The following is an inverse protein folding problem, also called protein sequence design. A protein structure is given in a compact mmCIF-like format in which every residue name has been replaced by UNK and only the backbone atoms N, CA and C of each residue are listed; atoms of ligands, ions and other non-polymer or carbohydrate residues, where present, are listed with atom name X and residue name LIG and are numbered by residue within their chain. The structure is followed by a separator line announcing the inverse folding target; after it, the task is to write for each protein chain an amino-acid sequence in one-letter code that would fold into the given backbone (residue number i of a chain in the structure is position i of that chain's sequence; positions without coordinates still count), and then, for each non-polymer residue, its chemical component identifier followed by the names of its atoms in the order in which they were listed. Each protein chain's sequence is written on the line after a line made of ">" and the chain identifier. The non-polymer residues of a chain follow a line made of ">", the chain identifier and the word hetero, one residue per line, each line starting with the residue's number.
data_IF_331148395413
#
_entry.id   IF_331148395413
#
_cell.length_a   1.000
_cell.length_b   1.000
_cell.length_c   1.000
_cell.angle_alpha   90.00
_cell.angle_beta   90.00
_cell.angle_gamma   90.00
#
_symmetry.space_group_name_H-M   'P 1'
#
loop_
_entity.id
_entity.type
_entity.pdbx_description
1 polymer ?
#
# COMPACT_ATOMS: atom_id res chain seq x y z
N UNK A 1 14.38 -33.83 0.07
CA UNK A 1 15.45 -34.13 1.03
C UNK A 1 15.94 -33.48 1.65
N UNK A 2 15.68 -34.10 2.52
CA UNK A 2 15.68 -33.56 4.70
C UNK A 2 17.17 -34.33 4.99
N UNK A 3 18.17 -33.10 5.59
CA UNK A 3 19.20 -33.37 5.90
C UNK A 3 18.73 -33.24 8.02
N UNK A 4 19.00 -34.18 8.51
CA UNK A 4 19.04 -34.46 9.73
C UNK A 4 20.84 -34.36 10.46
N UNK A 5 20.92 -33.48 10.74
CA UNK A 5 21.87 -33.11 11.26
C UNK A 5 22.51 -33.90 12.67
N UNK A 6 23.40 -34.89 13.13
CA UNK A 6 23.87 -35.65 13.62
C UNK A 6 24.90 -35.09 14.85
N UNK A 7 24.68 -35.21 15.97
CA UNK A 7 25.51 -35.02 17.48
C UNK A 7 26.61 -34.68 17.30
N UNK A 8 27.14 -33.71 18.18
CA UNK A 8 29.04 -33.75 18.37
C UNK A 8 28.32 -33.53 20.30
N UNK A 9 28.81 -34.69 20.80
CA UNK A 9 29.70 -34.78 21.50
C UNK A 9 30.23 -33.91 22.73
N UNK A 10 29.76 -33.52 24.01
CA UNK A 10 30.36 -33.22 24.69
C UNK A 10 31.21 -34.32 26.07
N UNK A 11 32.40 -34.40 25.79
CA UNK A 11 32.96 -35.61 26.86
C UNK A 11 34.31 -34.36 27.32
N UNK A 12 34.25 -33.70 28.56
CA UNK A 12 35.06 -34.75 29.47
C UNK A 12 34.93 -33.88 31.18
N UNK A 13 34.13 -34.07 32.34
CA UNK A 13 34.91 -34.30 33.75
C UNK A 13 33.94 -34.63 34.85
N UNK A 14 34.68 -35.75 34.96
CA UNK A 14 33.87 -36.36 35.76
C UNK A 14 35.04 -37.14 36.86
N UNK A 15 35.79 -36.16 38.28
CA UNK A 15 37.04 -37.02 39.03
C UNK A 15 35.83 -37.39 40.14
N UNK A 16 35.97 -38.86 40.66
CA UNK A 16 36.66 -39.79 41.81
C UNK A 16 35.05 -39.29 42.68
N UNK A 17 34.96 -40.36 43.19
CA UNK A 17 33.49 -40.48 44.36
C UNK A 17 34.04 -41.94 44.56
N UNK A 18 34.67 -42.33 45.59
CA UNK A 18 34.61 -43.45 46.78
C UNK A 18 33.80 -44.05 46.81
N UNK A 19 33.85 -45.75 46.77
CA UNK A 19 33.12 -46.66 47.30
C UNK A 19 32.81 -46.28 49.20
N UNK A 20 31.76 -45.72 49.46
CA UNK A 20 32.03 -47.26 50.53
C UNK A 20 30.11 -46.92 51.33
N UNK A 21 29.41 -48.10 51.65
CA UNK A 21 27.98 -47.50 52.37
C UNK A 21 26.84 -46.78 52.71
N UNK A 22 25.65 -47.33 51.87
CA UNK A 22 24.46 -47.14 51.91
C UNK A 22 23.50 -47.33 50.85
N UNK A 23 23.26 -48.50 51.13
CA UNK A 23 22.23 -49.10 49.70
C UNK A 23 20.83 -48.63 49.33
N UNK A 24 20.43 -47.96 50.48
CA UNK A 24 18.86 -47.12 50.40
C UNK A 24 18.81 -45.87 50.45
N UNK A 25 20.14 -45.16 50.72
CA UNK A 25 20.21 -43.55 50.54
C UNK A 25 20.76 -43.50 48.75
N UNK A 26 21.59 -43.95 48.44
CA UNK A 26 21.55 -43.86 47.02
C UNK A 26 20.29 -44.38 45.85
N UNK A 27 19.52 -45.48 46.32
CA UNK A 27 18.74 -46.10 45.76
C UNK A 27 17.29 -44.39 45.69
N UNK A 28 17.20 -43.88 46.59
CA UNK A 28 16.29 -43.13 46.85
C UNK A 28 17.14 -41.74 46.09
N UNK A 29 17.84 -41.78 46.08
CA UNK A 29 18.54 -40.17 45.57
C UNK A 29 18.48 -40.63 43.96
N UNK A 30 18.76 -41.83 43.46
CA UNK A 30 18.61 -41.95 42.06
C UNK A 30 17.08 -41.81 41.77
N UNK A 31 16.29 -42.55 42.48
CA UNK A 31 14.82 -42.54 42.10
C UNK A 31 13.82 -40.94 41.66
N UNK A 32 14.46 -39.89 42.89
CA UNK A 32 14.18 -38.77 43.21
C UNK A 32 14.92 -37.77 41.71
N UNK A 33 15.82 -38.13 41.10
CA UNK A 33 17.05 -37.68 40.09
C UNK A 33 16.00 -38.42 38.43
N UNK A 34 15.40 -39.39 39.12
CA UNK A 34 15.00 -40.03 37.33
C UNK A 34 13.35 -39.52 37.97
N UNK A 35 12.47 -39.27 38.66
CA UNK A 35 11.08 -38.40 39.16
C UNK A 35 11.54 -36.97 38.34
N UNK A 36 12.52 -36.38 38.87
CA UNK A 36 13.07 -35.05 38.88
C UNK A 36 12.89 -34.87 36.98
N UNK A 37 14.14 -35.97 36.49
CA UNK A 37 14.18 -36.03 34.98
C UNK A 37 12.71 -36.18 34.13
N UNK A 38 11.78 -37.12 34.85
CA UNK A 38 10.32 -37.24 33.92
C UNK A 38 9.36 -35.54 34.43
N UNK A 39 9.76 -34.87 35.15
CA UNK A 39 8.89 -33.99 35.64
C UNK A 39 9.41 -32.85 34.64
N UNK A 40 10.38 -32.82 34.50
CA UNK A 40 11.33 -31.71 33.36
C UNK A 40 11.44 -31.82 31.87
N UNK A 41 10.85 -33.41 31.51
CA UNK A 41 10.22 -33.48 30.42
C UNK A 41 9.21 -31.93 29.83
N UNK A 42 9.67 -31.50 28.17
CA UNK A 42 8.74 -30.54 28.24
C UNK A 42 7.69 -31.88 27.74
N UNK A 43 6.53 -31.67 28.19
CA UNK A 43 5.12 -31.99 27.14
C UNK A 43 5.14 -31.65 26.06
N UNK A 44 5.79 -32.88 25.24
CA UNK A 44 5.29 -32.39 23.59
C UNK A 44 4.58 -32.34 23.23
N UNK A 45 3.74 -31.58 23.10
CA UNK A 45 2.50 -31.31 22.48
C UNK A 45 2.27 -32.01 21.11
N UNK A 46 1.33 -32.54 21.06
CA UNK A 46 1.16 -33.74 19.76
C UNK A 46 1.05 -32.39 19.00
N UNK A 47 1.46 -32.53 17.36
CA UNK A 47 1.14 -31.63 16.52
C UNK A 47 -0.42 -31.78 16.21
N UNK A 48 -1.27 -31.11 16.71
CA UNK A 48 -2.31 -30.81 16.54
C UNK A 48 -2.87 -31.17 14.88
N UNK A 49 -3.91 -32.01 14.31
CA UNK A 49 -4.39 -31.65 13.23
C UNK A 49 -5.15 -30.32 13.09
N UNK A 50 -4.08 -29.23 12.74
CA UNK A 50 -5.07 -28.11 11.96
C UNK A 50 -5.26 -28.15 10.77
N UNK A 51 -6.77 -27.66 10.28
CA UNK A 51 -6.91 -27.43 9.19
C UNK A 51 -7.17 -25.96 8.29
N UNK A 52 -6.09 -25.49 7.90
CA UNK A 52 -5.62 -24.35 7.30
C UNK A 52 -6.71 -23.79 6.26
N UNK A 53 -7.48 -22.91 6.00
CA UNK A 53 -8.46 -22.64 4.29
C UNK A 53 -8.26 -21.28 4.81
N UNK A 54 -7.82 -20.86 3.46
CA UNK A 54 -7.13 -19.54 3.17
C UNK A 54 -8.50 -18.86 2.00
N UNK A 55 -8.90 -17.92 1.92
CA UNK A 55 -9.80 -16.84 0.50
C UNK A 55 -8.88 -16.32 0.30
N UNK A 56 -8.76 -16.56 -1.41
CA UNK A 56 -7.70 -15.20 -1.80
C UNK A 56 -8.41 -14.78 -3.60
N UNK A 57 -8.14 -13.33 -3.30
CA UNK A 57 -8.75 -12.88 -4.98
C UNK A 57 -7.52 -13.14 -6.13
N UNK A 58 -8.04 -13.02 -6.85
CA UNK A 58 -7.29 -12.98 -8.49
C UNK A 58 -6.28 -12.58 -8.67
N UNK A 59 -6.09 -11.02 -8.31
CA UNK A 59 -5.52 -9.62 -8.33
C UNK A 59 -4.23 -10.13 -7.61
N UNK A 60 -3.15 -9.80 -8.28
CA UNK A 60 -1.83 -9.42 -7.61
C UNK A 60 -1.85 -8.81 -6.40
N UNK A 61 -1.14 -8.79 -5.43
CA UNK A 61 -0.65 -8.41 -4.04
C UNK A 61 0.59 -8.10 -4.33
N UNK A 62 0.34 -6.11 -4.49
CA UNK A 62 1.95 -5.80 -4.20
C UNK A 62 2.67 -5.09 -3.28
N UNK A 63 2.78 -6.14 -2.33
CA UNK A 63 3.73 -6.18 -1.33
C UNK A 63 3.76 -4.93 -0.05
N UNK A 64 4.33 -4.19 -0.12
CA UNK A 64 4.75 -2.75 0.46
C UNK A 64 3.72 -1.49 -0.24
N UNK A 65 4.18 -1.80 -1.61
CA UNK A 65 3.35 -0.85 -2.53
C UNK A 65 1.80 -0.89 -2.51
N UNK A 66 1.00 -1.50 -1.43
CA UNK A 66 -0.71 -1.61 -1.35
C UNK A 66 -0.76 -0.89 -0.24
N UNK A 67 0.01 -0.61 0.84
CA UNK A 67 -0.23 0.17 1.90
C UNK A 67 -0.65 1.72 1.76
N UNK A 68 0.05 2.03 1.37
CA UNK A 68 -0.17 3.88 1.15
C UNK A 68 -1.45 4.03 0.32
N UNK A 69 -1.70 2.89 -1.00
CA UNK A 69 -2.46 3.32 -1.69
C UNK A 69 -3.72 2.67 -1.14
N UNK A 70 -4.20 2.03 -0.33
CA UNK A 70 -5.15 1.99 0.49
C UNK A 70 -5.31 2.37 1.45
N UNK A 71 -4.25 3.01 2.14
CA UNK A 71 -4.57 4.47 3.27
C UNK A 71 -5.30 5.58 2.42
N UNK A 72 -4.44 5.66 1.78
CA UNK A 72 -5.07 6.99 0.47
C UNK A 72 -6.99 6.86 0.19
N UNK A 73 -7.11 5.59 -0.29
CA UNK A 73 -8.59 5.64 -0.15
C UNK A 73 -9.55 5.47 0.96
N UNK A 74 -8.54 4.59 2.04
CA UNK A 74 -9.42 4.95 3.34
C UNK A 74 -9.93 6.70 3.64
N UNK A 75 -8.94 7.25 3.47
CA UNK A 75 -8.67 8.81 3.38
C UNK A 75 -9.54 9.70 2.53
N UNK A 76 -9.55 9.31 1.40
CA UNK A 76 -10.61 9.81 0.26
C UNK A 76 -11.88 9.14 0.74
N UNK A 77 -12.65 7.98 1.51
CA UNK A 77 -13.74 7.61 1.58
C UNK A 77 -14.32 8.95 2.81
N UNK A 78 -13.31 8.93 3.88
CA UNK A 78 -13.54 9.75 4.96
C UNK A 78 -13.76 11.15 4.42
N UNK A 79 -13.22 11.70 3.60
CA UNK A 79 -13.61 13.04 3.25
C UNK A 79 -15.02 12.57 2.63
N UNK A 80 -15.49 11.99 1.68
CA UNK A 80 -16.51 11.69 1.06
C UNK A 80 -17.60 11.56 2.29
N UNK A 81 -17.51 10.70 3.36
CA UNK A 81 -18.37 10.71 4.45
C UNK A 81 -18.44 11.98 5.10
N UNK A 82 -17.40 13.02 5.29
CA UNK A 82 -17.87 13.93 5.35
C UNK A 82 -18.69 15.27 4.60
N UNK A 83 -18.94 15.02 3.97
CA UNK A 83 -19.48 15.82 2.73
C UNK A 83 -18.19 16.68 2.08
N UNK A 84 -17.10 16.30 2.33
CA UNK A 84 -15.81 17.41 1.49
C UNK A 84 -15.62 16.81 0.23
N UNK A 85 -16.35 17.40 -0.72
CA UNK A 85 -15.92 17.69 -2.09
C UNK A 85 -14.64 17.83 -3.10
N UNK A 86 -14.14 18.55 -2.32
CA UNK A 86 -12.58 19.36 -2.21
C UNK A 86 -11.06 18.12 -2.21
N UNK A 87 -11.69 17.26 -1.25
CA UNK A 87 -10.40 15.85 -1.13
C UNK A 87 -9.66 16.21 -0.57
N UNK A 88 -9.92 17.07 0.83
CA UNK A 88 -9.01 18.09 1.77
C UNK A 88 -8.13 17.16 2.03
N UNK A 89 -8.38 16.26 2.69
CA UNK A 89 -8.11 15.25 3.58
C UNK A 89 -6.98 13.96 2.32
N UNK A 90 -7.27 13.65 1.18
CA UNK A 90 -6.89 12.78 0.60
C UNK A 90 -5.63 13.81 0.17
N UNK A 91 -6.03 14.69 -0.61
CA UNK A 91 -4.46 15.75 -0.95
C UNK A 91 -3.60 16.09 -0.27
N UNK A 92 -4.13 16.51 1.16
CA UNK A 92 -2.62 16.82 2.06
C UNK A 92 -2.27 15.77 2.41
N UNK A 93 -2.77 13.98 2.47
CA UNK A 93 -1.81 13.27 2.59
C UNK A 93 -1.42 12.71 1.81
N UNK A 94 -1.60 13.13 0.50
CA UNK A 94 -0.39 12.80 -0.87
C UNK A 94 0.38 13.75 -0.64
N UNK A 95 0.26 14.92 -0.17
CA UNK A 95 1.31 16.19 0.19
C UNK A 95 1.90 15.79 1.67
N UNK A 96 1.43 15.08 2.44
CA UNK A 96 2.10 14.79 3.35
C UNK A 96 3.10 13.50 3.55
N UNK A 97 2.83 12.71 2.51
CA UNK A 97 4.01 11.40 2.18
C UNK A 97 4.81 12.19 1.11
N UNK A 98 5.12 12.76 -0.01
CA UNK A 98 5.87 13.46 -0.40
C UNK A 98 6.95 14.29 0.38
N UNK A 99 6.33 15.06 1.48
CA UNK A 99 7.16 15.88 2.43
C UNK A 99 7.96 15.09 3.15
N UNK A 100 7.38 14.07 3.49
CA UNK A 100 8.23 12.87 4.20
C UNK A 100 9.33 12.68 3.73
N UNK A 101 9.17 11.86 2.50
CA UNK A 101 10.16 11.11 1.24
C UNK A 101 10.90 12.60 0.77
N UNK A 102 11.02 13.30 1.02
CA UNK A 102 11.90 14.38 0.91
C UNK A 102 12.67 14.98 2.33
N UNK A 103 12.05 14.28 3.32
CA UNK A 103 12.89 14.50 4.60
C UNK A 103 13.58 13.45 5.02
N UNK A 104 13.57 12.75 3.62
CA UNK A 104 14.31 11.10 4.21
C UNK A 104 13.57 10.31 4.48
N UNK A 105 12.26 10.19 4.58
CA UNK A 105 11.59 8.94 4.93
C UNK A 105 12.06 7.56 3.70
N UNK A 106 11.93 6.57 4.33
CA UNK A 106 12.13 5.29 3.19
C UNK A 106 10.89 4.51 3.09
N UNK A 107 10.90 3.79 2.22
CA UNK A 107 9.96 2.67 2.00
C UNK A 107 10.64 1.39 1.52
N UNK A 108 11.35 1.03 2.31
CA UNK A 108 12.14 0.21 1.80
C UNK A 108 11.70 -1.36 2.30
N UNK A 109 10.73 -1.22 3.06
CA UNK A 109 9.70 -2.20 3.86
C UNK A 109 8.14 -2.41 3.86
N UNK A 110 7.31 -3.40 4.27
CA UNK A 110 6.05 -2.83 3.95
C UNK A 110 5.83 -2.34 5.27
N UNK A 111 7.03 -2.52 6.45
CA UNK A 111 6.45 -1.77 8.24
C UNK A 111 6.74 -0.29 7.52
N UNK A 112 7.67 0.15 6.84
CA UNK A 112 8.35 1.13 6.34
C UNK A 112 7.07 1.83 5.68
N UNK A 113 6.48 1.58 5.27
CA UNK A 113 5.35 2.16 4.18
C UNK A 113 4.12 1.92 5.52
N UNK A 114 3.99 1.21 6.32
CA UNK A 114 3.08 1.45 7.05
C UNK A 114 3.29 2.73 7.94
N UNK A 115 4.32 2.77 8.53
CA UNK A 115 4.57 3.95 9.66
C UNK A 115 4.88 4.98 8.77
N UNK A 116 5.40 4.83 7.52
CA UNK A 116 4.56 6.91 6.97
C UNK A 116 3.78 6.64 6.41
N UNK A 117 2.53 5.78 6.06
CA UNK A 117 1.12 6.15 6.43
C UNK A 117 0.60 6.27 7.14
N UNK A 118 1.13 6.19 8.54
CA UNK A 118 0.30 6.28 10.01
C UNK A 118 0.69 7.89 10.07
N UNK A 119 2.22 8.02 9.92
CA UNK A 119 2.73 9.49 10.08
C UNK A 119 1.60 10.57 8.76
N UNK A 120 2.07 10.29 7.95
CA UNK A 120 0.99 11.38 7.24
C UNK A 120 -0.39 11.38 7.49
N UNK A 121 -0.97 10.18 7.77
CA UNK A 121 -2.40 10.39 7.79
C UNK A 121 -2.62 11.18 9.15
N UNK A 122 -1.94 11.12 10.08
CA UNK A 122 -1.85 11.63 11.50
C UNK A 122 -1.50 13.21 11.32
N UNK A 123 -1.55 13.68 10.17
CA UNK A 123 -1.47 15.18 9.68
C UNK A 123 -2.82 15.74 9.13
N UNK A 124 -3.61 14.86 8.93
CA UNK A 124 -4.94 14.97 8.59
C UNK A 124 -6.20 14.81 9.38
N UNK A 125 -6.04 13.66 9.44
CA UNK A 125 -6.91 12.95 10.63
C UNK A 125 -6.91 12.72 11.57
N UNK A 126 -8.16 12.46 12.63
CA UNK A 126 -8.05 12.59 14.42
C UNK A 126 -7.36 11.16 14.23
N UNK A 127 -6.91 10.96 15.79
CA UNK A 127 -6.42 9.47 16.02
C UNK A 127 -7.04 8.35 15.81
N UNK A 128 -8.29 8.64 16.55
CA UNK A 128 -9.91 7.64 15.99
C UNK A 128 -9.73 7.18 14.69
N UNK A 129 -9.55 8.00 13.93
CA UNK A 129 -9.95 7.61 11.94
C UNK A 129 -8.54 7.02 11.68
N UNK A 130 -7.32 7.26 12.30
CA UNK A 130 -5.91 6.52 11.89
C UNK A 130 -5.87 5.25 12.38
N UNK A 131 -6.73 5.44 13.54
CA UNK A 131 -6.48 3.42 14.07
C UNK A 131 -7.53 2.76 13.40
N UNK A 132 -8.68 3.44 12.70
CA UNK A 132 -9.64 2.91 11.90
C UNK A 132 -8.92 2.33 10.68
N UNK A 133 -8.13 3.65 10.16
CA UNK A 133 -7.58 2.98 8.94
C UNK A 133 -6.61 2.04 8.80
N UNK A 134 -5.95 1.89 10.25
CA UNK A 134 -5.16 0.89 9.75
C UNK A 134 -5.58 -0.46 10.03
N UNK A 135 -6.98 -0.42 10.98
CA UNK A 135 -7.15 -2.00 10.98
C UNK A 135 -8.12 -2.33 9.36
N UNK A 136 -8.21 -1.09 8.80
CA UNK A 136 -8.71 -1.16 7.38
C UNK A 136 -8.06 -1.56 6.33
N UNK A 137 -6.67 -0.82 6.40
CA UNK A 137 -5.61 -1.65 5.27
C UNK A 137 -5.06 -2.75 6.02
N UNK A 138 -4.96 -3.27 6.97
CA UNK A 138 -4.89 -4.58 7.58
C UNK A 138 -6.20 -5.66 7.35
N UNK A 139 -7.21 -5.61 7.28
CA UNK A 139 -8.55 -6.21 6.38
C UNK A 139 -8.28 -6.25 5.10
N UNK A 140 -7.67 -5.64 4.44
CA UNK A 140 -7.75 -4.88 2.74
C UNK A 140 -8.92 -4.43 2.05
N UNK A 141 -9.75 -3.83 2.92
CA UNK A 141 -10.97 -3.26 2.76
C UNK A 141 -10.72 -2.71 1.35
N UNK A 142 -9.96 -2.00 1.24
CA UNK A 142 -9.89 -0.34 -0.10
C UNK A 142 -9.17 -1.17 -0.94
N UNK A 143 -8.47 -2.88 -0.75
CA UNK A 143 -7.89 -3.28 -2.14
C UNK A 143 -8.66 -3.62 -3.37
N UNK A 144 -10.24 -3.63 -3.66
CA UNK A 144 -10.76 -3.59 -4.50
C UNK A 144 -11.08 -2.52 -5.50
N UNK A 145 -10.76 -1.22 -4.43
CA UNK A 145 -10.52 0.18 -5.13
C UNK A 145 -9.46 0.39 -5.87
N UNK A 146 -7.81 -0.02 -5.23
CA UNK A 146 -6.77 -0.13 -5.76
C UNK A 146 -6.73 -0.57 -7.00
N UNK A 147 -7.19 -1.41 -7.19
CA UNK A 147 -7.17 -2.88 -8.46
C UNK A 147 -8.04 -2.10 -9.72
N UNK A 148 -9.19 -1.45 -9.27
CA UNK A 148 -9.95 -1.17 -10.30
C UNK A 148 -9.70 0.09 -10.88
N UNK A 149 -8.60 1.17 -10.07
CA UNK A 149 -7.24 1.98 -10.77
C UNK A 149 -6.57 1.15 -11.35
N UNK A 150 -5.61 0.30 -10.78
CA UNK A 150 -4.54 -0.38 -11.62
C UNK A 150 -5.33 -1.06 -13.19
N UNK A 151 -6.78 -1.85 -13.19
CA UNK A 151 -7.01 -1.86 -14.59
C UNK A 151 -7.64 -0.67 -15.28
N UNK A 152 -7.52 0.57 -14.89
CA UNK A 152 -7.86 1.76 -15.62
C UNK A 152 -6.58 2.08 -16.07
N UNK A 153 -5.58 1.64 -15.79
CA UNK A 153 -4.27 2.25 -15.66
C UNK A 153 -3.88 1.09 -17.59
N UNK A 154 -3.65 -0.14 -17.46
CA UNK A 154 -3.33 -1.10 -18.52
C UNK A 154 -3.06 -0.17 -19.21
N UNK A 155 -4.40 0.06 -20.21
CA UNK A 155 -3.63 0.71 -21.83
C UNK A 155 -3.17 1.66 -21.79
N UNK A 156 -2.75 1.95 -20.82
CA UNK A 156 -1.38 3.05 -20.63
C UNK A 156 -0.26 2.82 -20.00
N UNK A 157 -0.39 1.60 -19.35
CA UNK A 157 0.85 1.29 -19.11
C UNK A 157 1.87 0.33 -19.87
N UNK A 158 2.80 0.40 -19.72
CA UNK A 158 4.28 0.20 -20.52
C UNK A 158 5.19 1.47 -21.45
N UNK A 159 3.77 2.63 -21.55
CA UNK A 159 3.92 3.85 -22.71
C UNK A 159 5.15 3.91 -21.84
N UNK A 160 5.70 4.08 -20.84
CA UNK A 160 6.47 5.04 -20.38
C UNK A 160 7.53 3.61 -19.63
N UNK A 161 8.66 2.72 -20.44
CA UNK A 161 9.23 1.80 -19.91
C UNK A 161 10.33 1.96 -18.64
N UNK A 162 11.07 3.63 -19.05
CA UNK A 162 11.76 4.21 -17.97
C UNK A 162 11.26 4.97 -17.06
N UNK A 163 9.75 4.99 -16.76
CA UNK A 163 8.89 5.69 -15.70
C UNK A 163 7.88 4.47 -15.04
N UNK A 164 8.83 3.48 -14.70
CA UNK A 164 7.76 2.05 -14.99
C UNK A 164 6.82 2.56 -13.46
N UNK A 165 6.67 3.52 -12.33
CA UNK A 165 6.11 3.92 -11.45
C UNK A 165 4.93 4.82 -11.14
N UNK A 166 5.25 5.45 -12.71
CA UNK A 166 4.13 6.87 -12.75
C UNK A 166 4.28 7.17 -13.71
N UNK A 167 2.83 7.69 -14.67
CA UNK A 167 3.05 7.96 -16.03
C UNK A 167 1.56 9.42 -15.87
N UNK A 168 1.65 9.93 -16.92
CA UNK A 168 0.59 11.03 -16.77
C UNK A 168 -0.33 10.59 -18.20
N UNK A 169 -1.80 10.78 -18.63
CA UNK A 169 -2.18 11.37 -19.21
C UNK A 169 -3.25 12.23 -19.51
N UNK A 170 -2.95 13.17 -20.66
CA UNK A 170 -3.48 14.44 -20.59
C UNK A 170 -4.55 14.76 -22.38
N UNK A 171 -5.78 14.78 -21.57
CA UNK A 171 -6.98 14.66 -22.18
C UNK A 171 -7.77 16.31 -22.82
N UNK A 172 -8.84 16.08 -24.00
CA UNK A 172 -9.19 15.02 -24.21
C UNK A 172 -7.70 14.11 -25.60
N UNK A 173 -6.58 14.95 -25.89
CA UNK A 173 -5.85 14.21 -26.71
C UNK A 173 -5.44 12.67 -26.37
N UNK A 174 -5.48 12.25 -25.25
CA UNK A 174 -4.41 10.83 -24.90
C UNK A 174 -3.23 11.08 -24.63
N UNK A 175 -2.30 12.18 -24.73
CA UNK A 175 -1.02 12.05 -24.82
C UNK A 175 -0.71 11.63 -23.54
N UNK A 176 0.27 10.75 -23.72
CA UNK A 176 1.11 10.25 -22.45
C UNK A 176 2.21 11.00 -22.31
N UNK A 177 2.32 11.60 -20.69
CA UNK A 177 3.65 12.26 -20.34
C UNK A 177 4.65 11.04 -19.32
N UNK A 178 5.42 11.25 -20.08
CA UNK A 178 6.51 10.00 -19.01
C UNK A 178 7.71 10.62 -17.71
N UNK A 179 7.46 11.95 -17.96
CA UNK A 179 8.16 13.32 -17.13
C UNK A 179 7.45 14.79 -16.96
N UNK A 180 8.00 14.87 -15.88
CA UNK A 180 7.00 15.94 -15.53
C UNK A 180 7.76 17.22 -16.53
N UNK A 181 8.71 17.08 -16.99
CA UNK A 181 8.96 18.31 -18.06
C UNK A 181 8.32 17.97 -19.46
N UNK A 182 7.72 16.63 -19.81
CA UNK A 182 7.12 16.19 -20.99
C UNK A 182 5.80 16.64 -20.70
N UNK A 183 5.42 16.48 -19.10
CA UNK A 183 4.08 16.62 -18.58
C UNK A 183 3.64 18.20 -18.82
N UNK A 184 4.68 19.18 -18.02
CA UNK A 184 4.69 20.13 -18.45
C UNK A 184 4.58 21.32 -20.06
N UNK A 185 5.23 20.93 -20.98
CA UNK A 185 5.15 20.88 -22.07
C UNK A 185 3.68 20.86 -22.61
N UNK A 186 3.05 19.57 -22.97
CA UNK A 186 1.55 18.79 -22.75
C UNK A 186 0.52 19.67 -22.48
N UNK A 187 0.83 19.92 -21.22
CA UNK A 187 -0.33 20.57 -20.97
C UNK A 187 -0.26 22.52 -20.96
N UNK A 188 0.64 22.91 -21.63
CA UNK A 188 1.16 24.09 -21.97
C UNK A 188 0.83 23.84 -23.87
N UNK A 189 0.86 22.93 -24.21
CA UNK A 189 0.36 22.98 -25.69
C UNK A 189 -1.21 22.54 -25.74
N UNK A 190 -1.56 22.23 -24.45
CA UNK A 190 -3.31 21.31 -24.83
C UNK A 190 -3.98 22.65 -24.77
N UNK A 191 -3.70 24.16 -24.51
CA UNK A 191 -4.27 25.31 -24.76
C UNK A 191 -4.44 25.79 -26.56
N UNK A 192 -4.46 24.85 -27.00
CA UNK A 192 -3.95 25.28 -28.52
C UNK A 192 -4.37 24.18 -29.56
N UNK A 193 -4.99 22.72 -28.76
CA UNK A 193 -5.31 22.01 -30.02
C UNK A 193 -6.81 21.12 -29.48
N UNK A 194 -7.65 20.75 -30.81
CA UNK A 194 -8.66 20.00 -30.60
C UNK A 194 -8.53 18.36 -30.25
N UNK A 195 -9.08 17.63 -30.50
CA UNK A 195 -9.41 16.09 -29.91
C UNK A 195 -8.81 15.49 -30.85
N UNK A 196 -8.39 13.89 -30.19
CA UNK A 196 -7.29 12.83 -30.93
C UNK A 196 -8.31 12.05 -31.80
N UNK A 197 -7.66 11.36 -32.94
CA UNK A 197 -8.16 10.44 -33.66
C UNK A 197 -7.74 9.20 -32.99
N UNK A 198 -7.33 9.02 -31.93
CA UNK A 198 -7.21 7.38 -30.92
C UNK A 198 -8.42 6.92 -30.48
N UNK A 199 -8.17 5.99 -30.32
CA UNK A 199 -8.93 5.57 -28.75
C UNK A 199 -8.65 6.11 -28.13
N UNK A 200 -9.80 6.41 -26.86
CA UNK A 200 -9.36 7.10 -25.89
C UNK A 200 -8.80 5.56 -24.68
N UNK A 201 -7.65 6.37 -23.87
CA UNK A 201 -6.69 5.54 -23.20
C UNK A 201 -7.16 5.74 -21.73
N UNK A 202 -7.95 6.55 -21.33
CA UNK A 202 -8.47 6.93 -19.96
C UNK A 202 -9.81 7.99 -20.25
N UNK A 203 -10.54 7.79 -19.55
CA UNK A 203 -11.85 9.30 -19.18
C UNK A 203 -11.44 9.55 -17.50
N UNK A 204 -12.39 10.69 -18.00
CA UNK A 204 -12.45 11.28 -16.12
C UNK A 204 -13.65 10.02 -15.81
N UNK A 205 -13.65 9.94 -14.47
CA UNK A 205 -14.38 8.60 -13.74
C UNK A 205 -15.29 9.24 -12.40
N UNK A 206 -16.43 8.89 -12.09
CA UNK A 206 -17.14 9.35 -11.02
C UNK A 206 -16.22 9.49 -9.52
N UNK A 207 -15.74 8.05 -9.50
CA UNK A 207 -14.72 7.32 -8.56
C UNK A 207 -13.11 8.29 -8.69
N UNK A 208 -12.83 9.17 -9.30
CA UNK A 208 -11.74 9.73 -9.63
C UNK A 208 -11.32 10.70 -8.26
N UNK A 209 -10.40 10.84 -7.77
CA UNK A 209 -9.65 11.61 -6.73
C UNK A 209 -9.14 13.12 -7.54
N UNK A 210 -10.45 14.14 -7.76
CA UNK A 210 -10.03 15.34 -8.73
C UNK A 210 -9.53 16.40 -7.88
N UNK A 211 -8.77 16.93 -7.80
CA UNK A 211 -7.96 17.99 -7.31
C UNK A 211 -8.87 19.42 -7.84
N UNK A 212 -9.74 20.03 -6.82
CA UNK A 212 -10.34 21.27 -7.60
C UNK A 212 -9.67 22.29 -6.94
N UNK A 213 -9.22 23.61 -7.86
CA UNK A 213 -8.67 24.84 -7.33
C UNK A 213 -9.91 25.41 -5.72
N UNK A 214 -9.42 26.08 -5.42
CA UNK A 214 -10.20 26.71 -3.95
C UNK A 214 -10.98 28.05 -4.70
N UNK A 215 -10.88 28.37 -5.46
CA UNK A 215 -12.14 29.25 -6.38
C UNK A 215 -12.90 28.61 -7.13
N UNK A 216 -12.77 27.50 -7.27
CA UNK A 216 -13.81 26.51 -8.01
C UNK A 216 -14.59 26.08 -7.23
N UNK A 217 -14.40 25.94 -6.10
CA UNK A 217 -15.93 24.93 -4.92
C UNK A 217 -16.55 26.30 -4.74
N UNK A 218 -16.71 27.84 -4.77
CA UNK A 218 -17.65 28.06 -4.60
C UNK A 218 -18.54 28.49 -6.09
N UNK A 219 -18.04 28.17 -7.14
CA UNK A 219 -18.20 28.46 -9.13
C UNK A 219 -19.03 27.08 -9.32
N UNK A 220 -18.07 25.77 -8.92
CA UNK A 220 -18.14 24.60 -9.53
C UNK A 220 -19.60 23.49 -8.79
N UNK A 221 -20.34 23.72 -7.82
CA UNK A 221 -21.50 22.78 -7.67
C UNK A 221 -22.75 22.52 -8.67
N UNK A 222 -22.87 23.82 -9.44
CA UNK A 222 -23.88 23.43 -10.62
C UNK A 222 -23.64 23.25 -12.08
N UNK A 223 -22.10 23.17 -12.34
CA UNK A 223 -20.92 23.33 -13.44
C UNK A 223 -20.28 21.89 -14.20
N UNK A 224 -19.83 21.97 -12.67
CA UNK A 224 -18.74 20.78 -12.85
C UNK A 224 -18.99 19.29 -13.41
N UNK A 225 -19.76 18.51 -13.20
CA UNK A 225 -20.46 17.45 -13.78
C UNK A 225 -20.16 17.52 -15.17
N UNK A 226 -20.64 18.58 -15.93
CA UNK A 226 -20.96 19.39 -17.06
C UNK A 226 -19.66 19.44 -17.88
N UNK A 227 -19.24 20.46 -17.01
CA UNK A 227 -18.05 21.07 -17.45
C UNK A 227 -16.34 20.09 -17.84
N UNK A 228 -16.15 19.16 -16.65
CA UNK A 228 -15.23 17.76 -16.71
C UNK A 228 -15.09 17.51 -17.93
N UNK A 229 -15.97 17.66 -18.59
CA UNK A 229 -16.62 16.75 -20.13
C UNK A 229 -15.97 18.38 -21.31
N UNK A 230 -15.71 19.68 -20.93
CA UNK A 230 -15.15 20.51 -21.78
C UNK A 230 -13.73 20.96 -21.93
N UNK A 231 -13.13 21.04 -20.32
CA UNK A 231 -11.83 21.38 -20.23
C UNK A 231 -10.63 20.73 -20.02
N UNK A 232 -9.15 20.84 -20.37
CA UNK A 232 -8.06 19.82 -20.49
C UNK A 232 -8.28 19.01 -18.96
N UNK A 233 -8.29 17.92 -19.06
CA UNK A 233 -7.61 16.86 -17.70
C UNK A 233 -6.27 16.50 -17.93
N UNK A 234 -5.76 16.24 -16.80
CA UNK A 234 -4.49 15.86 -16.36
C UNK A 234 -4.60 14.35 -15.52
N UNK A 235 -4.99 13.24 -15.77
CA UNK A 235 -4.66 11.90 -15.56
C UNK A 235 -3.27 11.76 -14.90
N UNK A 236 -2.88 11.53 -13.91
CA UNK A 236 -1.61 10.97 -13.03
C UNK A 236 -2.10 9.71 -12.85
N UNK A 237 -1.20 8.32 -13.66
CA UNK A 237 -1.27 7.19 -12.79
C UNK A 237 -0.03 6.89 -11.75
N UNK A 238 0.34 6.26 -10.58
CA UNK A 238 1.04 6.20 -10.51
C UNK A 238 1.46 5.75 -8.48
N UNK A 239 2.26 5.16 -8.24
CA UNK A 239 2.67 4.46 -7.39
C UNK A 239 3.43 5.69 -6.06
N UNK A 240 2.04 5.66 -5.12
CA UNK A 240 2.40 6.44 -3.93
C UNK A 240 3.79 6.43 -3.26
N UNK A 241 4.58 7.11 -2.44
CA UNK A 241 5.95 6.75 -2.21
C UNK A 241 6.96 6.89 -3.08
N UNK A 242 6.66 7.14 -4.39
CA UNK A 242 7.90 7.24 -5.67
C UNK A 242 8.26 8.46 -5.94
N UNK A 243 9.25 9.06 -6.39
CA UNK A 243 9.63 9.65 -6.51
C UNK A 243 8.90 10.05 -8.15
N UNK A 244 9.06 9.16 -8.70
CA UNK A 244 8.58 9.40 -10.27
C UNK A 244 6.79 9.93 -9.98
N UNK A 245 5.81 9.45 -9.18
CA UNK A 245 4.12 10.06 -8.88
C UNK A 245 4.83 11.59 -8.31
N UNK A 246 5.82 11.93 -7.60
CA UNK A 246 5.89 13.09 -6.22
C UNK A 246 6.44 14.27 -7.86
N UNK A 247 6.96 14.17 -8.69
CA UNK A 247 7.83 14.83 -9.68
C UNK A 247 6.41 15.40 -10.44
N UNK A 248 5.37 14.48 -11.06
CA UNK A 248 4.26 14.59 -11.98
C UNK A 248 3.25 14.92 -11.14
N UNK A 249 3.13 14.40 -9.53
CA UNK A 249 1.75 15.34 -8.63
C UNK A 249 2.09 16.95 -9.37
N UNK A 250 3.42 16.96 -8.64
CA UNK A 250 3.91 18.68 -8.03
C UNK A 250 3.40 19.63 -9.75
N UNK A 251 3.62 18.76 -10.64
CA UNK A 251 3.70 19.65 -11.99
C UNK A 251 2.35 19.64 -12.35
N UNK A 252 1.26 18.72 -12.19
CA UNK A 252 -0.35 18.57 -11.99
C UNK A 252 -0.93 19.20 -11.25
N UNK A 253 -0.77 19.26 -9.67
CA UNK A 253 -1.21 19.99 -8.71
C UNK A 253 -1.30 21.51 -9.25
N UNK A 254 0.38 21.98 -9.57
CA UNK A 254 0.42 23.01 -9.73
C UNK A 254 -0.07 23.85 -10.61
N UNK A 255 -0.68 22.69 -11.96
CA UNK A 255 -1.22 23.31 -12.89
C UNK A 255 -2.92 23.49 -12.67
N UNK A 256 -3.29 22.21 -11.82
CA UNK A 256 -4.87 23.21 -11.81
C UNK A 256 -4.90 23.80 -10.22
N UNK A 257 -4.37 23.98 -9.65
CA UNK A 257 -4.28 25.29 -8.52
C UNK A 257 -4.31 26.33 -9.28
N UNK A 258 -3.92 26.98 -10.45
CA UNK A 258 -3.91 28.07 -11.69
C UNK A 258 -5.43 27.57 -12.53
N UNK A 259 -5.84 26.73 -13.03
CA UNK A 259 -6.94 26.38 -13.46
C UNK A 259 -6.49 26.00 -14.82
N UNK A 260 -5.34 25.61 -15.23
CA UNK A 260 -4.88 25.24 -16.01
C UNK A 260 -5.22 23.87 -17.07
N UNK A 261 -5.80 23.34 -16.34
CA UNK A 261 -6.04 21.56 -16.41
C UNK A 261 -6.71 20.91 -14.72
N UNK A 262 -8.29 20.58 -15.36
CA UNK A 262 -8.40 19.23 -14.03
C UNK A 262 -7.26 17.88 -13.73
N UNK A 263 -6.97 18.32 -12.44
CA UNK A 263 -5.54 17.14 -12.07
C UNK A 263 -6.85 15.81 -11.19
N UNK A 264 -6.48 14.67 -11.98
CA UNK A 264 -7.22 13.12 -11.06
C UNK A 264 -5.79 12.30 -10.92
N UNK A 265 -6.10 11.94 -9.70
CA UNK A 265 -4.91 10.99 -9.03
C UNK A 265 -5.10 9.61 -9.45
N UNK A 266 -4.91 8.44 -10.32
CA UNK A 266 -5.47 7.11 -9.81
C UNK A 266 -3.72 6.52 -9.47
N UNK A 267 -4.58 5.09 -8.59
CA UNK A 267 -3.39 4.04 -8.22
C UNK A 267 -2.62 3.40 -9.57
N UNK A 268 -1.76 3.32 -9.65
CA UNK A 268 -0.72 2.34 -10.64
C UNK A 268 0.08 1.72 -9.21
N UNK A 269 -0.12 0.33 -9.84
CA UNK A 269 0.74 -0.58 -8.60
C UNK A 269 0.84 -1.84 -9.71
N UNK A 270 2.07 -2.00 -9.99
CA UNK A 270 3.35 -2.82 -10.84
C UNK A 270 2.52 -4.10 -9.87
N UNK A 271 2.07 -5.20 -11.24
CA UNK A 271 2.02 -6.42 -11.64
C UNK A 271 3.16 -7.14 -11.30
N UNK A 272 3.76 -7.30 -9.50
CA UNK A 272 5.01 -7.97 -9.04
C UNK A 272 4.80 -8.46 -7.90
N UNK A 273 3.52 -9.22 -7.47
CA UNK A 273 3.36 -9.53 -6.64
C UNK A 273 3.42 -11.45 -6.65
N UNK A 274 4.06 -11.42 -4.56
CA UNK A 274 4.21 -13.10 -4.58
C UNK A 274 3.10 -13.81 -4.59
N UNK A 275 1.80 -13.57 -5.74
CA UNK A 275 0.55 -14.30 -5.68
C UNK A 275 -0.50 -13.15 -5.42
N UNK A 276 -1.62 -14.02 -5.70
CA UNK A 276 -3.08 -13.83 -5.27
C UNK A 276 -3.40 -12.68 -4.22
N UNK A 277 -3.79 -12.00 -3.88
CA UNK A 277 -4.41 -11.14 -2.52
C UNK A 277 -5.17 -12.31 -1.59
N UNK A 278 -4.46 -12.03 -0.48
CA UNK A 278 -5.40 -12.85 0.77
C UNK A 278 -6.53 -12.37 1.34
N UNK A 279 -7.34 -12.61 1.00
CA UNK A 279 -8.62 -11.73 1.79
C UNK A 279 -9.15 -12.11 3.35
N UNK A 280 -9.44 -11.05 4.05
CA UNK A 280 -9.84 -11.55 5.68
C UNK A 280 -11.45 -11.07 6.07
N UNK A 281 -12.22 -11.01 7.25
CA UNK A 281 -13.55 -10.98 7.55
C UNK A 281 -14.38 -12.37 6.87
N UNK A 282 -14.20 -13.70 6.42
CA UNK A 282 -14.68 -14.55 6.42
C UNK A 282 -14.73 -15.41 7.40
N UNK A 283 -15.56 -16.56 7.12
CA UNK A 283 -15.15 -17.88 8.45
C UNK A 283 -15.96 -19.07 7.36
N UNK A 284 -14.76 -20.37 7.79
CA UNK A 284 -15.24 -21.83 6.86
C UNK A 284 -16.56 -22.19 7.94
N UNK A 285 -17.69 -22.61 7.53
CA UNK A 285 -18.66 -22.83 8.41
C UNK A 285 -18.19 -24.43 8.49
#
# INVERSE_FOLDING_TARGET
>A
SIRCGTLRTWQVFAHSFGAMAGNRACRACAVAALLAALAAAPASAAPEAGVRIDLTAPWPTAGMFDVLQQASEFIADEDAMRGDESGSLFWGFVDGVHSLLDAGAKVDTAEDAAALAVTAASRVMQPLSVRVMRVSVAARAHAAAVEMHREQAVASAGRCPDSPDAWAVVLPQNRVACSAAELRRLIGAHATSGSSPDPPLTRLASQDHVLRSADASAAAATAAAASAAAGPATVVYGLLGTRGLQDLHEVAASAARRGATTYALRHWVPAGGAGNTRLSGWSAG
#
